data_IF_415097484498
#
_entry.id   IF_415097484498
#
_cell.length_a   1.000
_cell.length_b   1.000
_cell.length_c   1.000
_cell.angle_alpha   90.00
_cell.angle_beta   90.00
_cell.angle_gamma   90.00
#
_symmetry.space_group_name_H-M   'P 1'
#
loop_
_entity.id
_entity.type
_entity.pdbx_description
1 polymer ?
#
# COMPACT_ATOMS: atom_id res chain seq x y z
N UNK A 1 -12.16 6.22 -17.97
CA UNK A 1 -12.24 5.09 -19.03
C UNK A 1 -12.36 3.77 -18.84
N UNK A 2 -12.55 2.70 -19.36
CA UNK A 2 -12.88 1.09 -18.97
C UNK A 2 -11.97 0.71 -18.98
N UNK A 3 -11.94 0.14 -17.02
CA UNK A 3 -10.74 -0.92 -16.96
C UNK A 3 -10.72 -2.29 -17.76
N UNK A 4 -10.07 -2.79 -17.86
CA UNK A 4 -10.07 -4.66 -17.72
C UNK A 4 -9.62 -5.43 -16.65
N UNK A 5 -10.44 -6.25 -16.54
CA UNK A 5 -10.58 -7.39 -15.21
C UNK A 5 -9.90 -8.25 -15.77
N UNK A 6 -8.32 -8.33 -15.27
CA UNK A 6 -7.05 -9.20 -14.94
C UNK A 6 -7.20 -10.97 -13.89
N UNK A 7 -7.69 -10.15 -12.97
CA UNK A 7 -8.34 -11.47 -11.65
C UNK A 7 -9.39 -11.36 -10.89
N UNK A 8 -9.97 -12.57 -10.84
CA UNK A 8 -11.29 -11.76 -9.60
C UNK A 8 -11.47 -13.27 -8.44
N UNK A 9 -12.60 -13.26 -7.78
CA UNK A 9 -12.28 -13.83 -5.95
C UNK A 9 -11.32 -13.92 -5.62
N UNK A 10 -10.84 -12.66 -5.45
CA UNK A 10 -9.60 -12.59 -4.56
C UNK A 10 -9.72 -12.24 -3.14
N UNK A 11 -9.29 -12.64 -1.94
CA UNK A 11 -9.53 -12.24 -0.74
C UNK A 11 -8.96 -11.18 -0.26
N UNK A 12 -9.77 -9.69 -0.85
CA UNK A 12 -9.30 -8.47 -0.37
C UNK A 12 -8.04 -7.96 -0.77
N UNK A 13 -7.85 -8.01 -1.91
CA UNK A 13 -6.64 -7.81 -2.75
C UNK A 13 -6.21 -6.24 -2.57
N UNK A 14 -4.91 -6.44 -1.70
CA UNK A 14 -3.66 -5.39 -1.74
C UNK A 14 -2.55 -5.21 -2.14
N UNK A 15 -1.83 -3.95 -2.08
CA UNK A 15 -0.08 -4.07 -2.04
C UNK A 15 0.28 -4.07 -3.60
N UNK A 16 -0.66 -4.03 -4.53
CA UNK A 16 -0.08 -4.53 -5.88
C UNK A 16 2.00 -4.00 -6.77
N UNK A 17 2.46 -4.77 -6.92
CA UNK A 17 3.59 -4.98 -7.19
C UNK A 17 3.92 -4.81 -8.65
N UNK A 18 4.36 -4.23 -9.56
CA UNK A 18 4.94 -4.94 -10.85
C UNK A 18 6.13 -5.01 -10.63
N UNK A 19 6.22 -6.92 -11.27
CA UNK A 19 7.52 -7.38 -11.69
C UNK A 19 8.05 -7.14 -13.26
N UNK A 20 7.56 -6.90 -14.08
CA UNK A 20 7.66 -7.14 -15.46
C UNK A 20 6.48 -7.09 -16.11
N UNK A 21 6.93 -6.85 -17.49
CA UNK A 21 5.76 -7.06 -18.48
C UNK A 21 4.67 -8.38 -17.96
N UNK A 22 3.05 -8.20 -17.71
CA UNK A 22 2.17 -8.74 -17.69
C UNK A 22 2.52 -9.90 -16.27
N UNK A 23 3.11 -8.98 -15.41
CA UNK A 23 3.67 -9.89 -13.66
C UNK A 23 3.35 -9.17 -13.06
N UNK A 24 2.35 -9.13 -11.98
CA UNK A 24 1.90 -8.36 -10.90
C UNK A 24 1.57 -9.50 -9.63
N UNK A 25 2.82 -8.94 -8.47
CA UNK A 25 2.43 -9.63 -7.61
C UNK A 25 1.81 -8.79 -6.89
N UNK A 26 0.56 -8.98 -5.63
CA UNK A 26 -0.36 -8.63 -4.95
C UNK A 26 -0.67 -9.57 -3.74
N UNK A 27 -1.06 -8.95 -2.26
CA UNK A 27 -1.14 -9.36 -1.36
C UNK A 27 -2.69 -9.39 -1.54
N UNK A 28 -3.21 -10.45 -0.43
CA UNK A 28 -4.53 -10.81 -0.05
C UNK A 28 -4.98 -10.66 1.41
N UNK A 29 -5.68 -10.06 1.99
CA UNK A 29 -5.53 -9.88 3.35
C UNK A 29 -6.47 -11.28 3.91
N UNK A 30 -7.29 -11.01 3.82
CA UNK A 30 -8.37 -12.57 3.87
C UNK A 30 -7.88 -13.25 2.93
N UNK A 31 -7.13 -13.58 2.01
CA UNK A 31 -6.52 -15.14 1.97
C UNK A 31 -5.17 -15.63 2.62
N UNK A 32 -4.50 -14.28 3.59
CA UNK A 32 -3.45 -14.35 4.35
C UNK A 32 -2.30 -14.94 3.62
N UNK A 33 -2.31 -14.34 2.46
CA UNK A 33 -1.25 -14.63 1.23
C UNK A 33 -0.65 -13.48 0.46
N UNK A 34 0.41 -14.21 -0.23
CA UNK A 34 0.92 -13.31 -1.81
C UNK A 34 0.54 -13.85 -2.83
N UNK A 35 0.06 -13.84 -3.75
CA UNK A 35 -0.15 -13.48 -5.37
C UNK A 35 0.50 -13.20 -6.57
N UNK A 36 0.47 -14.09 -7.70
CA UNK A 36 1.19 -13.33 -8.12
C UNK A 36 0.30 -13.66 -9.51
N UNK A 37 -0.01 -12.81 -10.39
CA UNK A 37 -0.50 -12.31 -11.70
C UNK A 37 0.24 -12.48 -12.63
N UNK A 38 0.33 -13.50 -13.24
CA UNK A 38 1.26 -14.19 -14.77
C UNK A 38 1.25 -13.52 -16.33
N UNK A 39 -0.20 -12.78 -15.93
CA UNK A 39 0.00 -12.44 -17.73
C UNK A 39 -1.45 -13.66 -17.99
N UNK A 40 -1.96 -14.73 -17.43
CA UNK A 40 -3.04 -15.85 -17.61
C UNK A 40 -3.99 -15.94 -16.64
N UNK A 41 -2.81 -16.24 -15.58
CA UNK A 41 -3.66 -16.81 -14.07
C UNK A 41 -2.80 -16.57 -12.61
N UNK A 42 -3.82 -16.24 -12.09
CA UNK A 42 -3.39 -16.14 -10.42
C UNK A 42 -2.86 -17.73 -9.86
N UNK A 43 -1.48 -17.49 -9.33
CA UNK A 43 -0.94 -18.59 -8.40
C UNK A 43 -0.30 -17.86 -7.34
N UNK A 44 -0.88 -18.56 -5.60
CA UNK A 44 -0.28 -18.45 -4.58
C UNK A 44 1.06 -18.40 -4.47
N UNK A 45 2.09 -17.51 -4.26
CA UNK A 45 3.29 -17.67 -3.85
C UNK A 45 3.38 -18.06 -2.38
N UNK A 46 3.16 -17.63 -1.73
CA UNK A 46 3.49 -17.97 -0.37
C UNK A 46 1.96 -17.59 0.62
N UNK A 47 1.91 -18.41 1.70
CA UNK A 47 1.31 -17.97 2.81
C UNK A 47 1.71 -17.36 4.12
N UNK A 48 1.64 -16.39 4.16
CA UNK A 48 1.53 -15.32 5.53
C UNK A 48 1.48 -15.28 6.44
N UNK A 49 0.35 -16.02 6.71
CA UNK A 49 -0.52 -15.88 7.99
C UNK A 49 -1.23 -14.34 8.19
N UNK A 50 -2.08 -14.36 9.45
CA UNK A 50 -2.26 -13.26 9.53
C UNK A 50 -3.48 -12.18 8.66
N UNK A 51 -2.91 -10.96 8.01
CA UNK A 51 -3.45 -10.58 6.95
C UNK A 51 -2.21 -9.63 6.42
N UNK A 52 -1.66 -10.38 5.19
CA UNK A 52 -0.81 -9.50 4.49
C UNK A 52 -1.48 -8.05 3.69
N UNK A 53 -0.58 -6.82 4.00
CA UNK A 53 -1.94 -6.08 3.64
C UNK A 53 -0.58 -5.35 2.71
N UNK A 54 -0.16 -4.23 2.38
CA UNK A 54 0.58 -3.42 1.55
C UNK A 54 1.91 -3.98 1.22
N UNK A 55 2.65 -4.22 -0.05
CA UNK A 55 3.62 -4.92 -0.46
C UNK A 55 4.52 -4.15 -1.35
N UNK A 56 5.86 -4.34 -1.23
CA UNK A 56 6.45 -3.88 -2.35
C UNK A 56 7.85 -4.57 -2.61
N UNK A 57 8.64 -3.90 -4.00
CA UNK A 57 9.69 -4.79 -3.97
C UNK A 57 10.97 -4.50 -3.50
N UNK A 58 11.81 -5.02 -2.74
CA UNK A 58 12.84 -5.06 -2.30
C UNK A 58 14.54 -4.87 -3.66
N UNK A 59 15.37 -4.56 -2.37
CA UNK A 59 16.41 -4.62 -3.69
C UNK A 59 16.75 -6.23 -3.88
N UNK A 60 16.74 -7.15 -3.14
CA UNK A 60 16.85 -8.65 -3.06
C UNK A 60 16.34 -9.27 -4.32
N UNK A 61 14.95 -8.21 -4.41
CA UNK A 61 13.92 -9.46 -6.03
C UNK A 61 13.02 -9.54 -5.00
N UNK A 62 13.06 -10.00 -4.04
CA UNK A 62 11.52 -10.34 -2.81
C UNK A 62 10.99 -9.83 -2.24
N UNK A 63 9.61 -10.04 -2.44
CA UNK A 63 8.16 -8.75 -1.91
C UNK A 63 8.05 -8.90 -0.25
N UNK A 64 8.62 -7.51 -0.13
CA UNK A 64 8.40 -7.04 1.39
C UNK A 64 6.49 -6.60 1.57
N UNK A 65 6.45 -6.81 2.87
CA UNK A 65 4.95 -7.13 2.87
C UNK A 65 4.92 -6.66 4.39
N UNK A 66 3.97 -5.68 4.39
CA UNK A 66 3.14 -4.94 5.96
C UNK A 66 2.31 -6.37 6.66
N UNK A 67 2.30 -6.88 7.57
CA UNK A 67 1.60 -7.99 8.00
C UNK A 67 0.83 -7.20 9.17
N UNK A 68 -0.65 -6.97 9.00
CA UNK A 68 -1.66 -6.43 10.00
C UNK A 68 -1.89 -7.27 10.95
N UNK A 69 -1.76 -9.01 10.63
CA UNK A 69 -1.87 -9.41 11.87
C UNK A 69 -3.38 -10.40 11.82
N UNK A 70 -4.41 -10.01 10.34
CA UNK A 70 -5.29 -10.69 9.94
C UNK A 70 -7.02 -9.40 10.48
N UNK A 71 -6.78 -8.57 10.06
CA UNK A 71 -8.05 -7.05 9.76
C UNK A 71 -8.29 -6.78 8.37
N UNK A 72 -9.47 -6.84 8.26
CA UNK A 72 -9.72 -5.99 7.05
C UNK A 72 -11.20 -5.42 7.18
N UNK A 73 -10.85 -4.03 6.93
CA UNK A 73 -12.78 -3.06 7.17
C UNK A 73 -12.65 -3.14 5.37
N UNK A 74 -14.39 -2.62 5.45
CA UNK A 74 -14.84 -2.67 3.82
C UNK A 74 -16.10 -2.42 4.32
N UNK A 75 -16.70 -1.92 2.87
CA UNK A 75 -18.24 -2.12 3.10
C UNK A 75 -19.17 -3.36 3.51
N UNK A 76 -18.32 -4.70 3.69
CA UNK A 76 -18.91 -5.75 3.94
C UNK A 76 -18.78 -6.00 5.98
N UNK A 77 -18.51 -4.76 6.53
CA UNK A 77 -17.73 -4.64 7.43
C UNK A 77 -16.34 -4.72 7.60
N UNK A 78 -16.11 -5.46 8.95
CA UNK A 78 -14.59 -5.88 10.18
C UNK A 78 -14.69 -7.65 9.62
N UNK A 79 -13.87 -7.61 8.95
CA UNK A 79 -12.98 -9.15 8.93
C UNK A 79 -12.23 -8.99 9.62
N UNK A 80 -11.62 -10.31 10.83
CA UNK A 80 -10.65 -10.63 11.57
C UNK A 80 -10.01 -12.33 11.24
N UNK A 81 -8.76 -12.65 10.94
CA UNK A 81 -8.10 -13.98 10.37
C UNK A 81 -9.00 -15.02 11.76
N UNK A 82 -9.14 -16.30 11.19
CA UNK A 82 -9.42 -17.12 12.52
C UNK A 82 -8.12 -17.59 13.13
N UNK A 83 -7.34 -17.42 12.56
CA UNK A 83 -5.68 -17.33 13.45
C UNK A 83 -5.03 -16.27 13.24
N UNK A 84 -5.14 -14.98 14.03
CA UNK A 84 -4.40 -13.75 14.10
C UNK A 84 -3.13 -13.88 14.78
N UNK A 85 -2.28 -13.21 13.97
CA UNK A 85 -0.70 -13.16 14.62
C UNK A 85 -0.57 -11.65 14.48
N UNK A 86 0.47 -11.07 15.67
CA UNK A 86 0.69 -9.80 15.62
C UNK A 86 1.09 -9.30 14.47
N UNK A 87 0.90 -8.23 14.71
CA UNK A 87 1.32 -6.94 13.36
C UNK A 87 3.42 -7.24 13.26
N UNK A 88 3.40 -7.54 11.72
CA UNK A 88 5.18 -7.32 11.58
C UNK A 88 5.06 -6.91 10.46
N UNK A 89 6.42 -6.98 9.66
CA UNK A 89 6.76 -6.67 8.64
C UNK A 89 7.46 -8.35 7.72
N UNK A 90 7.34 -8.62 6.75
CA UNK A 90 7.91 -9.97 6.32
C UNK A 90 8.63 -9.59 5.08
N UNK A 91 9.41 -10.47 4.72
CA UNK A 91 10.23 -10.83 3.33
C UNK A 91 9.71 -12.14 3.07
N UNK A 92 8.93 -11.90 1.58
CA UNK A 92 8.66 -12.87 0.97
C UNK A 92 9.66 -13.13 -0.42
N UNK A 93 10.10 -14.77 -0.48
CA UNK A 93 11.08 -14.89 -2.05
C UNK A 93 10.10 -15.06 -2.87
N UNK A 94 10.30 -14.96 -4.53
CA UNK A 94 9.34 -15.75 -5.10
C UNK A 94 9.34 -17.02 -5.16
N UNK A 95 10.19 -17.58 -4.68
CA UNK A 95 9.67 -19.25 -4.31
C UNK A 95 8.80 -19.57 -3.48
N UNK A 96 8.55 -19.08 -2.50
CA UNK A 96 7.73 -19.44 -1.49
C UNK A 96 8.12 -19.13 -0.21
N UNK A 97 9.57 -18.65 0.45
CA UNK A 97 10.19 -18.60 1.25
C UNK A 97 9.68 -17.32 2.04
N UNK A 98 8.85 -17.80 3.45
CA UNK A 98 8.49 -16.61 4.72
C UNK A 98 9.49 -16.12 5.70
N UNK A 99 9.74 -15.03 5.82
CA UNK A 99 10.88 -14.82 6.69
C UNK A 99 10.32 -13.33 7.50
N UNK A 100 10.03 -13.11 8.76
CA UNK A 100 9.97 -11.71 9.69
C UNK A 100 11.47 -10.84 9.86
N UNK A 101 11.19 -9.85 9.17
CA UNK A 101 11.72 -8.42 9.16
C UNK A 101 12.21 -8.05 10.46
N UNK A 102 10.97 -7.69 11.10
CA UNK A 102 10.47 -6.88 12.38
C UNK A 102 9.11 -7.04 12.82
N UNK A 103 9.14 -7.36 14.16
CA UNK A 103 7.89 -8.35 14.90
C UNK A 103 7.81 -7.49 15.87
N UNK A 104 8.89 -6.57 16.39
CA UNK A 104 9.22 -5.89 17.31
C UNK A 104 8.67 -4.02 16.70
N UNK A 105 7.17 -3.47 16.84
CA UNK A 105 7.29 -2.48 16.38
C UNK A 105 6.92 -1.28 17.54
N UNK A 106 7.41 -0.13 17.12
CA UNK A 106 7.20 0.63 17.80
C UNK A 106 5.50 1.03 18.45
N UNK A 107 5.42 1.45 20.00
CA UNK A 107 4.04 1.54 20.42
C UNK A 107 3.55 0.51 20.91
N UNK A 108 2.58 0.74 21.95
CA UNK A 108 1.76 -0.11 22.53
C UNK A 108 1.48 -1.19 21.08
N UNK A 109 0.95 -2.28 21.81
CA UNK A 109 -0.12 -3.25 21.07
C UNK A 109 -1.57 -2.87 20.56
N UNK A 110 -2.55 -3.02 19.91
CA UNK A 110 -1.83 -3.77 18.70
C UNK A 110 -1.35 -2.90 17.74
N UNK A 111 -0.43 -3.33 17.18
CA UNK A 111 0.50 -2.85 16.12
C UNK A 111 0.03 -3.67 14.27
N UNK A 112 -0.35 -2.58 13.63
CA UNK A 112 -1.21 -2.86 12.12
C UNK A 112 -0.65 -2.07 11.32
N UNK A 113 0.31 -2.91 11.06
CA UNK A 113 1.04 -2.39 9.48
C UNK A 113 0.04 -2.39 8.56
N UNK A 114 0.91 -1.36 8.01
CA UNK A 114 -0.94 -1.31 6.89
C UNK A 114 0.01 -0.98 5.19
N UNK A 115 1.10 0.33 5.23
CA UNK A 115 1.40 0.10 3.80
C UNK A 115 2.89 0.11 4.15
N UNK A 116 4.06 0.08 2.83
CA UNK A 116 5.38 0.33 3.22
C UNK A 116 6.31 0.30 1.79
N UNK A 117 7.42 1.05 2.01
CA UNK A 117 7.84 1.01 0.93
C UNK A 117 9.13 1.36 0.82
N UNK A 118 10.58 1.12 -0.15
CA UNK A 118 12.23 1.41 0.56
C UNK A 118 12.13 2.89 0.44
N UNK A 119 13.25 3.33 1.10
CA UNK A 119 13.76 4.89 0.94
C UNK A 119 14.77 4.65 0.18
N UNK A 120 15.32 6.36 -0.06
CA UNK A 120 16.98 6.41 -0.15
C UNK A 120 18.21 6.11 0.08
N UNK A 121 17.99 5.90 1.35
CA UNK A 121 18.72 5.32 2.57
C UNK A 121 19.00 3.67 2.52
N UNK A 122 17.97 3.38 1.72
CA UNK A 122 17.63 1.98 1.74
C UNK A 122 17.04 1.27 2.46
N UNK A 123 16.47 1.76 4.04
CA UNK A 123 15.45 1.58 4.66
C UNK A 123 14.15 1.47 4.54
N UNK A 124 13.47 0.63 5.17
CA UNK A 124 11.87 0.25 4.64
C UNK A 124 10.86 0.82 5.78
N UNK A 125 10.57 1.82 5.07
CA UNK A 125 9.53 2.58 5.38
C UNK A 125 8.01 1.85 5.59
N UNK A 126 7.22 2.14 6.68
CA UNK A 126 6.24 1.87 6.81
C UNK A 126 4.97 2.46 7.89
N UNK A 127 3.66 2.47 7.18
CA UNK A 127 2.58 2.74 8.01
C UNK A 127 2.01 1.92 9.05
N UNK A 128 1.73 2.55 10.22
CA UNK A 128 1.01 1.37 11.32
C UNK A 128 0.08 2.74 11.79
N UNK A 129 -1.00 2.55 11.31
CA UNK A 129 -2.72 3.31 11.82
C UNK A 129 -3.02 2.50 13.67
N UNK A 130 -2.33 1.82 13.68
CA UNK A 130 -2.18 1.39 15.43
C UNK A 130 -3.58 0.46 15.52
N UNK A 131 -4.56 1.47 15.76
CA UNK A 131 -5.89 0.35 16.35
C UNK A 131 -7.18 1.05 15.44
N UNK A 132 -6.98 0.33 14.68
CA UNK A 132 -7.92 0.06 13.36
C UNK A 132 -9.37 -1.12 13.78
N UNK A 133 -9.53 -1.15 15.02
CA UNK A 133 -10.88 -2.19 15.35
C UNK A 133 -11.96 -1.00 15.83
N UNK A 134 -11.44 0.21 16.09
CA UNK A 134 -12.44 1.16 16.34
C UNK A 134 -12.49 2.56 16.26
N UNK A 135 -12.66 2.88 14.76
CA UNK A 135 -12.56 3.84 13.77
C UNK A 135 -12.85 5.45 14.66
N UNK A 136 -13.90 5.10 15.40
CA UNK A 136 -13.82 6.53 16.32
C UNK A 136 -13.14 6.93 16.89
N UNK A 137 -12.05 5.78 17.62
CA UNK A 137 -10.76 6.33 19.00
C UNK A 137 -9.70 4.90 18.08
N UNK A 138 -9.29 5.70 16.73
CA UNK A 138 -8.29 5.12 16.21
C UNK A 138 -7.00 5.20 16.99
N UNK A 139 -6.63 5.79 17.98
CA UNK A 139 -5.09 6.76 18.47
C UNK A 139 -4.58 6.89 17.57
N UNK A 140 -3.30 7.16 17.88
CA UNK A 140 -2.08 8.00 16.86
C UNK A 140 -1.08 6.96 16.21
N UNK A 141 -1.52 7.39 14.95
CA UNK A 141 -1.16 5.95 13.90
C UNK A 141 0.46 6.66 13.87
N UNK A 142 1.39 6.20 13.23
CA UNK A 142 2.33 6.40 13.06
C UNK A 142 3.24 6.15 11.58
N UNK A 143 3.95 6.93 11.11
CA UNK A 143 5.18 6.05 10.41
C UNK A 143 6.64 5.77 10.74
N UNK A 144 6.52 4.69 10.56
CA UNK A 144 8.31 4.27 11.29
C UNK A 144 9.32 3.48 10.10
N UNK A 145 10.68 3.29 10.33
CA UNK A 145 11.25 3.19 9.32
C UNK A 145 12.26 1.79 10.23
N UNK A 146 12.67 0.89 9.27
CA UNK A 146 13.76 -0.54 9.88
C UNK A 146 14.42 -0.46 8.84
N UNK A 147 15.96 -0.92 9.35
CA UNK A 147 16.63 -1.68 8.29
C UNK A 147 16.38 -3.49 8.75
N UNK A 148 16.94 -3.75 7.43
CA UNK A 148 16.61 -5.28 7.24
C UNK A 148 16.66 -6.55 8.12
N UNK A 149 17.51 -6.05 9.45
CA UNK A 149 17.82 -6.76 10.50
C UNK A 149 16.48 -6.45 11.79
N UNK A 150 16.13 -5.50 11.63
CA UNK A 150 15.12 -5.58 12.16
C UNK A 150 15.29 -4.78 12.76
N UNK A 151 16.23 -3.38 13.26
CA UNK A 151 16.43 -2.11 13.90
C UNK A 151 15.40 -1.29 13.82
N UNK A 152 13.94 -1.20 14.37
CA UNK A 152 12.87 -0.01 13.83
C UNK A 152 12.93 1.24 15.28
N UNK A 153 12.88 2.41 14.44
CA UNK A 153 12.87 3.62 14.51
C UNK A 153 11.61 4.34 14.02
N UNK A 154 11.14 5.20 15.07
CA UNK A 154 10.33 6.07 14.68
C UNK A 154 10.14 7.34 13.81
N UNK A 155 9.71 7.78 12.99
CA UNK A 155 9.91 8.83 12.07
C UNK A 155 8.72 9.84 12.48
N UNK A 156 7.52 10.00 12.42
CA UNK A 156 6.76 10.56 12.75
C UNK A 156 4.98 9.90 13.41
N UNK A 157 4.39 10.27 13.91
CA UNK A 157 3.48 10.57 14.86
C UNK A 157 2.73 10.77 13.74
N UNK A 158 1.25 10.31 13.18
CA UNK A 158 0.57 10.60 12.33
C UNK A 158 -0.53 10.15 12.64
N UNK A 159 -1.60 11.20 13.31
CA UNK A 159 -3.38 10.75 13.65
C UNK A 159 -3.75 10.51 12.39
N UNK A 160 -5.18 10.08 12.75
CA UNK A 160 -6.65 10.06 11.29
C UNK A 160 -5.70 8.97 10.15
N UNK A 161 -5.75 8.10 10.83
CA UNK A 161 -5.08 6.75 9.79
C UNK A 161 -4.57 6.46 8.74
N UNK A 162 -2.77 6.78 9.01
CA UNK A 162 -1.98 6.78 8.26
C UNK A 162 -1.63 5.22 7.43
N UNK A 163 -2.32 5.44 5.92
CA UNK A 163 -2.34 4.46 5.29
C UNK A 163 -1.31 3.97 4.12
N UNK A 164 -1.51 4.60 2.99
CA UNK A 164 -0.34 4.56 1.70
C UNK A 164 0.91 4.89 1.92
N UNK A 165 1.84 4.71 1.73
CA UNK A 165 3.39 5.24 1.77
C UNK A 165 4.21 5.17 0.40
N UNK A 166 4.83 6.38 -0.30
CA UNK A 166 5.83 6.15 -0.91
C UNK A 166 6.84 7.71 -1.34
N UNK A 167 7.96 7.27 -1.94
CA UNK A 167 8.80 8.54 -1.96
C UNK A 167 8.43 8.99 -3.26
N UNK A 168 8.22 10.50 -3.31
CA UNK A 168 8.18 11.16 -4.30
C UNK A 168 9.51 11.31 -5.45
N UNK A 169 9.39 11.75 -6.46
CA UNK A 169 10.89 12.18 -7.04
C UNK A 169 12.05 13.03 -6.40
N UNK A 170 11.34 13.90 -5.88
CA UNK A 170 11.88 15.20 -4.92
C UNK A 170 12.82 14.09 -3.51
N UNK A 171 12.44 12.79 -3.60
CA UNK A 171 12.68 12.27 -2.27
C UNK A 171 12.62 12.44 -0.88
N UNK A 172 11.40 13.06 -0.65
CA UNK A 172 10.44 13.18 0.12
C UNK A 172 9.29 12.03 0.28
N UNK A 173 9.50 12.09 1.02
CA UNK A 173 8.24 10.66 2.10
C UNK A 173 6.90 11.46 1.97
N UNK A 174 5.75 11.02 1.24
CA UNK A 174 4.01 11.02 0.97
C UNK A 174 3.66 9.92 1.83
N UNK A 175 2.82 10.36 2.47
CA UNK A 175 1.51 9.28 3.38
C UNK A 175 0.00 9.79 3.49
N UNK A 176 -0.41 8.92 2.47
CA UNK A 176 -1.95 8.93 2.49
C UNK A 176 -2.69 8.83 4.25
N UNK A 177 -3.50 9.81 4.24
CA UNK A 177 -4.11 10.14 5.87
C UNK A 177 -5.32 9.83 5.70
N UNK A 178 -6.07 8.57 5.68
CA UNK A 178 -7.23 8.39 4.92
C UNK A 178 -8.81 8.88 5.59
N UNK A 179 -8.92 9.00 6.80
CA UNK A 179 -9.87 9.99 7.87
C UNK A 179 -10.08 11.82 7.15
N UNK A 180 -8.58 12.07 6.75
CA UNK A 180 -8.81 13.78 6.69
C UNK A 180 -9.20 13.45 4.99
N UNK A 181 -9.04 12.86 4.28
CA UNK A 181 -8.65 12.67 2.69
C UNK A 181 -8.07 13.58 2.52
N UNK A 182 -6.51 13.24 3.10
CA UNK A 182 -5.67 14.21 3.18
C UNK A 182 -4.00 13.14 2.36
N UNK A 183 -3.31 13.80 1.13
CA UNK A 183 -1.83 13.47 1.08
C UNK A 183 -1.43 14.29 1.88
N UNK A 184 -0.30 13.56 2.83
CA UNK A 184 0.88 14.37 3.88
C UNK A 184 2.19 14.00 2.83
N UNK A 185 3.26 15.38 2.84
CA UNK A 185 4.28 14.91 2.48
C UNK A 185 5.03 15.74 4.15
N UNK A 186 6.45 14.75 3.96
CA UNK A 186 7.68 15.03 5.48
C UNK A 186 8.95 14.88 4.52
N UNK A 187 10.03 15.19 5.75
CA UNK A 187 11.14 14.46 5.28
C UNK A 187 11.26 13.29 5.91
N UNK A 188 11.74 12.49 5.54
CA UNK A 188 12.00 10.87 5.77
C UNK A 188 13.23 10.85 6.84
N UNK A 189 12.90 11.30 7.96
CA UNK A 189 14.03 11.76 9.37
C UNK A 189 13.12 11.12 10.86
N UNK A 190 13.32 11.13 11.77
CA UNK A 190 13.39 11.47 13.01
C UNK A 190 13.14 12.35 13.75
N UNK A 191 11.37 12.32 14.09
CA UNK A 191 10.90 14.13 14.32
C UNK A 191 10.05 14.21 12.93
N UNK A 192 10.44 14.28 12.08
CA UNK A 192 9.58 15.13 11.36
C UNK A 192 8.30 14.98 11.04
N UNK A 193 8.16 16.51 10.72
CA UNK A 193 6.47 16.84 11.13
C UNK A 193 5.72 17.06 9.71
N UNK A 194 4.83 16.12 9.46
CA UNK A 194 3.93 16.40 7.86
C UNK A 194 3.21 17.26 7.84
N UNK A 195 3.27 17.62 6.66
CA UNK A 195 2.45 18.68 6.09
C UNK A 195 1.24 18.55 4.87
N UNK A 196 0.20 18.66 4.80
CA UNK A 196 -0.86 18.49 3.75
C UNK A 196 -0.27 18.64 2.65
N UNK A 197 -0.13 18.32 1.64
CA UNK A 197 0.33 18.03 0.33
C UNK A 197 -0.84 18.24 -0.81
N UNK A 198 -2.05 17.77 -0.51
CA UNK A 198 -2.93 17.00 -1.42
C UNK A 198 -4.55 16.74 -0.67
N UNK A 199 -5.49 17.27 -1.18
CA UNK A 199 -6.45 16.26 -0.92
C UNK A 199 -7.24 15.68 -2.10
N UNK A 200 -8.24 14.57 -1.71
CA UNK A 200 -8.65 13.74 -2.38
C UNK A 200 -10.09 14.44 -2.41
N UNK A 201 -10.76 14.94 -3.56
CA UNK A 201 -12.22 15.26 -3.84
C UNK A 201 -13.45 14.26 -3.53
N UNK A 202 -12.96 13.07 -3.16
CA UNK A 202 -13.86 12.08 -3.07
C UNK A 202 -12.84 10.37 -2.58
N UNK A 203 -13.79 9.68 -1.81
CA UNK A 203 -13.37 8.93 -1.05
C UNK A 203 -12.24 9.05 0.42
N UNK A 204 -11.60 8.03 0.43
CA UNK A 204 -10.34 8.22 1.38
C UNK A 204 -9.08 7.51 0.98
N UNK A 205 -7.99 8.22 0.98
CA UNK A 205 -6.71 7.96 0.32
C UNK A 205 -6.62 6.32 0.96
N UNK A 206 -6.00 5.70 0.10
CA UNK A 206 -6.04 4.70 0.62
C UNK A 206 -3.89 4.05 -0.43
N UNK A 207 -3.76 3.05 -0.87
CA UNK A 207 -2.50 2.80 -1.58
C UNK A 207 -2.50 4.45 -2.81
N UNK A 208 -0.82 3.87 -3.18
CA UNK A 208 -0.80 4.95 -4.06
C UNK A 208 1.03 4.98 -4.97
N UNK A 209 0.64 5.26 -6.15
CA UNK A 209 2.31 5.50 -6.41
C UNK A 209 2.73 6.83 -7.08
N UNK A 210 3.64 6.69 -7.81
CA UNK A 210 3.84 7.61 -8.61
C UNK A 210 4.42 7.77 -10.10
N UNK A 211 4.92 8.50 -11.16
CA UNK A 211 4.67 8.60 -12.17
C UNK A 211 6.22 9.44 -12.39
N UNK A 212 7.29 8.83 -13.29
CA UNK A 212 8.40 9.55 -13.55
C UNK A 212 8.01 11.54 -13.41
N UNK A 213 6.66 12.02 -13.89
CA UNK A 213 6.47 12.77 -14.19
C UNK A 213 6.22 13.78 -12.79
N UNK A 214 6.08 12.86 -11.97
CA UNK A 214 5.83 13.27 -10.51
C UNK A 214 4.39 13.31 -10.06
N UNK A 215 3.23 12.75 -11.09
CA UNK A 215 2.27 12.80 -10.87
C UNK A 215 1.58 11.38 -9.86
N UNK A 216 0.96 11.73 -8.88
CA UNK A 216 0.57 11.09 -8.17
C UNK A 216 -0.58 10.38 -8.73
N UNK A 217 -0.84 8.62 -8.40
CA UNK A 217 -1.81 7.79 -8.56
C UNK A 217 -2.69 7.25 -7.64
N UNK A 218 -3.94 8.14 -7.38
CA UNK A 218 -3.93 7.46 -5.67
C UNK A 218 -5.58 6.73 -5.64
N UNK A 219 -5.45 5.84 -4.75
CA UNK A 219 -6.51 4.74 -5.03
C UNK A 219 -7.52 5.70 -4.06
N UNK A 220 -8.73 5.91 -3.80
CA UNK A 220 -9.85 6.85 -2.91
C UNK A 220 -10.60 5.17 -2.57
N UNK A 221 -10.44 4.82 -1.67
CA UNK A 221 -11.74 3.73 -1.13
C UNK A 221 -12.64 4.61 -0.79
N UNK A 222 -13.65 3.90 -0.46
CA UNK A 222 -14.91 4.22 -0.48
C UNK A 222 -15.52 5.36 -1.75
N UNK A 223 -15.10 5.66 -2.07
CA UNK A 223 -15.34 6.38 -3.07
C UNK A 223 -15.05 6.08 -4.59
N UNK A 224 -14.72 5.06 -4.00
CA UNK A 224 -15.11 3.92 -5.96
C UNK A 224 -14.07 4.46 -7.21
N UNK A 225 -13.26 5.41 -7.09
CA UNK A 225 -12.11 6.51 -7.73
C UNK A 225 -10.59 6.06 -7.47
N UNK A 226 -9.81 6.45 -8.61
CA UNK A 226 -8.61 6.25 -8.97
C UNK A 226 -8.54 8.01 -9.25
N UNK A 227 -7.98 8.80 -8.00
CA UNK A 227 -7.49 10.09 -8.17
C UNK A 227 -6.06 10.42 -8.89
N UNK A 228 -6.12 11.46 -9.96
CA UNK A 228 -4.73 11.67 -10.50
C UNK A 228 -4.31 13.20 -10.29
N UNK A 229 -3.22 13.27 -9.23
CA UNK A 229 -2.72 14.66 -9.08
C UNK A 229 -1.39 14.80 -9.96
N UNK A 230 -1.02 16.01 -9.79
CA UNK A 230 -0.07 17.05 -10.80
C UNK A 230 0.95 17.15 -9.53
N UNK A 231 2.53 17.41 -9.72
CA UNK A 231 3.59 17.32 -8.95
C UNK A 231 2.73 18.63 -7.82
N UNK A 232 2.38 19.43 -8.27
CA UNK A 232 1.68 20.44 -7.60
C UNK A 232 0.73 20.11 -6.55
N UNK A 233 -0.27 19.36 -6.13
CA UNK A 233 -0.93 18.42 -5.12
C UNK A 233 -2.48 18.87 -6.38
N UNK A 234 -2.81 19.51 -7.59
CA UNK A 234 -3.66 19.89 -8.13
C UNK A 234 -4.05 18.85 -8.70
N UNK A 235 -5.69 17.95 -8.43
CA UNK A 235 -6.09 17.49 -8.74
C UNK A 235 -6.48 17.47 -10.43
N UNK A 236 -5.70 16.49 -11.47
CA UNK A 236 -5.60 16.64 -12.66
C UNK A 236 -6.82 15.86 -13.33
N UNK A 237 -6.96 14.76 -13.00
CA UNK A 237 -8.33 13.61 -13.13
C UNK A 237 -8.48 12.78 -12.10
N UNK A 238 -9.92 12.25 -12.50
CA UNK A 238 -10.56 11.38 -11.18
C UNK A 238 -11.42 10.24 -12.16
N UNK A 239 -10.65 9.42 -12.38
CA UNK A 239 -11.23 7.81 -13.18
C UNK A 239 -11.91 7.40 -12.19
N UNK A 240 -13.21 6.60 -12.27
CA UNK A 240 -14.21 6.38 -11.55
C UNK A 240 -14.16 4.58 -12.50
N UNK A 241 -14.08 3.68 -10.72
CA UNK A 241 -13.61 2.69 -11.13
C UNK A 241 -14.40 1.37 -11.11
N UNK A 242 -16.35 2.11 -10.79
CA UNK A 242 -17.74 1.48 -10.70
C UNK A 242 -17.81 1.53 -9.14
N UNK A 243 -19.38 1.50 -9.15
CA UNK A 243 -19.69 1.46 -7.86
C UNK A 243 -19.82 0.20 -7.04
N UNK A 244 -19.13 0.21 -5.63
CA UNK A 244 -18.89 -0.58 -4.90
C UNK A 244 -17.34 -1.59 -5.46
N UNK A 245 -16.48 -0.63 -6.25
CA UNK A 245 -15.08 -1.05 -6.80
C UNK A 245 -14.56 -1.04 -5.47
N UNK A 246 -14.16 -0.26 -4.47
CA UNK A 246 -13.60 -0.05 -3.21
C UNK A 246 -11.91 -0.16 -3.70
N UNK A 247 -11.70 0.81 -4.35
CA UNK A 247 -10.33 0.65 -4.78
C UNK A 247 -8.96 0.26 -3.39
N UNK A 248 -8.31 -0.30 -3.17
CA UNK A 248 -7.39 -0.40 -2.18
C UNK A 248 -5.87 0.15 -1.99
N UNK A 249 -5.04 -0.04 -3.95
CA UNK A 249 -3.75 -0.10 -3.80
C UNK A 249 -3.49 0.21 -5.10
N UNK A 250 -2.51 0.77 -6.01
CA UNK A 250 -2.22 1.03 -7.38
C UNK A 250 -1.09 0.83 -7.50
N UNK A 251 -0.31 0.41 -8.31
CA UNK A 251 1.12 0.07 -9.50
C UNK A 251 1.18 0.65 -10.41
N UNK A 252 1.99 1.24 -11.17
CA UNK A 252 2.20 1.54 -12.67
C UNK A 252 3.35 0.69 -13.38
N UNK A 253 2.89 0.08 -14.10
CA UNK A 253 4.38 -0.42 -15.30
C UNK A 253 3.88 -0.89 -16.13
N UNK A 254 4.73 -0.79 -17.43
CA UNK A 254 4.96 -0.46 -18.88
C UNK A 254 3.33 0.58 -19.44
N UNK A 255 3.21 1.39 -19.16
CA UNK A 255 2.17 2.50 -19.46
C UNK A 255 0.69 2.10 -18.98
N UNK A 256 0.89 1.23 -18.12
CA UNK A 256 -0.41 0.73 -17.32
C UNK A 256 -0.76 0.49 -15.74
N UNK A 257 -1.80 0.99 -15.43
CA UNK A 257 -2.15 1.64 -13.71
C UNK A 257 -2.41 0.12 -13.58
N UNK A 258 -2.01 -0.96 -12.66
CA UNK A 258 -3.05 -1.83 -12.19
C UNK A 258 -3.24 -1.25 -10.68
N UNK A 259 -4.98 -1.84 -10.46
CA UNK A 259 -5.42 -1.23 -9.21
C UNK A 259 -6.02 -2.92 -8.79
N UNK A 260 -5.79 -2.77 -7.29
CA UNK A 260 -6.83 -3.79 -6.61
C UNK A 260 -7.87 -3.16 -6.21
N UNK A 261 -8.89 -3.87 -5.96
CA UNK A 261 -10.40 -3.69 -5.91
C UNK A 261 -11.10 -4.80 -4.58
N UNK A 262 -11.13 -4.32 -3.59
CA UNK A 262 -11.38 -4.69 -2.44
C UNK A 262 -12.97 -5.28 -2.53
N UNK A 263 -13.70 -4.62 -2.96
CA UNK A 263 -15.52 -5.00 -3.22
C UNK A 263 -15.58 -5.95 -3.91
N UNK A 264 -15.30 -6.05 -5.32
CA UNK A 264 -15.30 -7.04 -5.74
C UNK A 264 -14.00 -8.31 -5.75
N UNK A 265 -13.28 -8.04 -5.21
CA UNK A 265 -11.68 -9.21 -5.00
C UNK A 265 -11.59 -9.01 -6.25
N UNK A 266 -10.75 -7.72 -6.71
CA UNK A 266 -10.42 -8.13 -8.32
C UNK A 266 -9.18 -7.24 -7.84
N UNK A 267 -8.22 -7.80 -9.21
CA UNK A 267 -7.26 -7.13 -9.97
C UNK A 267 -7.55 -6.79 -11.27
N UNK A 268 -7.13 -5.71 -11.60
CA UNK A 268 -7.85 -4.43 -12.68
C UNK A 268 -6.33 -4.08 -13.66
N UNK A 269 -7.16 -3.43 -14.34
CA UNK A 269 -5.70 -2.89 -15.35
C UNK A 269 -6.35 -1.17 -15.87
N UNK A 270 -5.74 -0.54 -16.27
CA UNK A 270 -6.22 0.85 -17.12
C UNK A 270 -5.00 0.88 -18.15
N UNK A 271 -5.08 0.92 -19.58
CA UNK A 271 -3.74 1.79 -19.87
C UNK A 271 -4.05 2.98 -19.39
N UNK A 272 -2.78 3.52 -19.37
CA UNK A 272 -2.65 5.01 -18.94
C UNK A 272 -0.73 5.45 -19.85
N UNK A 273 -0.90 6.62 -20.38
CA UNK A 273 0.05 7.27 -20.62
C UNK A 273 1.21 7.53 -19.68
N UNK A 274 1.86 7.12 -18.73
CA UNK A 274 2.82 7.63 -17.71
C UNK A 274 3.90 6.11 -17.52
N UNK A 275 5.02 6.77 -17.68
CA UNK A 275 6.18 6.09 -16.49
C UNK A 275 5.91 5.71 -15.79
N UNK A 276 6.00 4.78 -14.93
CA UNK A 276 6.18 4.31 -13.36
C UNK A 276 8.03 5.15 -12.93
N UNK A 277 7.52 5.73 -12.01
CA UNK A 277 8.84 6.03 -11.13
C UNK A 277 9.56 4.62 -10.55
N UNK A 278 10.89 4.47 -10.62
CA UNK A 278 11.53 3.48 -9.97
C UNK A 278 11.64 3.46 -9.40
N UNK A 279 11.03 2.55 -8.00
CA UNK A 279 11.43 2.20 -6.76
C UNK A 279 12.36 2.15 -6.19
N UNK A 280 13.04 2.47 -4.85
CA UNK A 280 14.23 2.52 -4.15
C UNK A 280 14.40 1.03 -4.07
N UNK A 281 15.64 0.79 -4.16
CA UNK A 281 16.87 1.67 -4.49
C UNK A 281 17.48 1.50 -5.70
N UNK A 282 16.56 0.88 -6.82
CA UNK A 282 16.83 1.58 -7.98
C UNK A 282 17.31 2.64 -7.98
N UNK A 283 18.14 2.93 -9.58
CA UNK A 283 18.69 4.31 -9.84
C UNK A 283 17.83 4.84 -10.85
N UNK A 284 17.16 6.36 -10.30
CA UNK A 284 16.09 6.86 -10.40
C UNK A 284 16.30 8.00 -11.29
#
# INVERSE_FOLDING_TARGET
MTHTVLATGLGFPEGPVWLGPRRVAFTQIRGQCISLWDGSRVTTVARTGGGANGATLGPDGAIYVANNGGLSLGHEGKWEAPDPIPGRLQRVTLSGDVRDVATKLPGAPPNRPNDLCFGPDGLLYYTDPHNWEDLQNLGVGRVARTTLDGRVELVAEVPFFPNGIAFGPDDRLYVAQSMTQALLVMDARPGASPSEWAKLPQGFPDGFCFDRAGRVYCAGSLGDVVVIFEPDGRVRDVIEMGSGSEPTNCCLGDGVLYVTLSGPGELVSLPIEAEALPLYPAAR
#
